data_IF_359135726575
#
_entry.id   IF_359135726575
#
_cell.length_a   1.000
_cell.length_b   1.000
_cell.length_c   1.000
_cell.angle_alpha   90.00
_cell.angle_beta   90.00
_cell.angle_gamma   90.00
#
_symmetry.space_group_name_H-M   'P 1'
#
loop_
_entity.id
_entity.type
_entity.pdbx_description
1 polymer ?
#
# COMPACT_ATOMS: atom_id res chain seq x y z
N UNK A 1 -7.80 -0.75 12.31
CA UNK A 1 -6.17 -0.69 12.18
C UNK A 1 -5.38 -1.34 11.68
N UNK A 2 -5.31 -1.34 10.32
CA UNK A 2 -4.84 0.47 9.54
C UNK A 2 -6.25 0.19 8.33
N UNK A 3 -6.80 1.54 8.42
CA UNK A 3 -7.33 1.92 7.44
C UNK A 3 -7.31 2.39 6.02
N UNK A 4 -5.93 2.63 6.26
CA UNK A 4 -5.17 2.93 5.06
C UNK A 4 -4.91 2.14 4.05
N UNK A 5 -4.96 0.84 4.15
CA UNK A 5 -4.37 -0.12 3.96
C UNK A 5 -6.04 -1.22 2.77
N UNK A 6 -7.05 -0.83 3.37
CA UNK A 6 -8.68 -1.26 2.66
C UNK A 6 -8.76 -0.48 1.66
N UNK A 7 -8.81 0.85 1.84
CA UNK A 7 -9.07 1.82 0.45
C UNK A 7 -8.26 1.56 -0.54
N UNK A 8 -6.83 2.32 -0.37
CA UNK A 8 -5.79 1.99 -1.46
C UNK A 8 -5.90 0.79 -1.92
N UNK A 9 -6.28 -0.52 -1.46
CA UNK A 9 -6.23 -1.47 -2.08
C UNK A 9 -7.41 -2.03 -3.20
N UNK A 10 -8.98 -1.59 -2.99
CA UNK A 10 -9.94 -1.33 -3.46
C UNK A 10 -9.45 -0.73 -4.98
N UNK A 11 -8.75 0.69 -4.81
CA UNK A 11 -8.60 1.44 -6.35
C UNK A 11 -7.47 0.89 -7.05
N UNK A 12 -6.98 -0.23 -6.64
CA UNK A 12 -5.46 -1.39 -7.55
C UNK A 12 -4.30 0.07 -7.63
N UNK A 13 -4.39 1.17 -6.63
CA UNK A 13 -2.94 2.09 -6.54
C UNK A 13 -2.73 1.43 -5.16
N UNK A 14 -1.47 0.69 -4.92
CA UNK A 14 -0.96 0.48 -3.87
C UNK A 14 0.07 1.33 -3.73
N UNK A 15 0.33 2.16 -2.81
CA UNK A 15 1.28 3.39 -1.89
C UNK A 15 2.18 2.40 -1.97
N UNK A 16 3.28 2.30 -1.93
CA UNK A 16 4.38 1.32 -1.39
C UNK A 16 6.02 2.67 -1.30
N UNK A 17 6.77 2.56 -0.22
CA UNK A 17 7.95 2.93 -0.11
C UNK A 17 9.02 2.72 -1.01
N UNK A 18 9.46 3.53 -2.47
CA UNK A 18 10.15 3.62 -3.13
C UNK A 18 11.41 3.66 -2.60
N UNK A 19 12.65 2.75 -2.72
CA UNK A 19 14.11 3.29 -2.11
C UNK A 19 14.72 4.27 -3.73
N UNK A 20 15.08 4.94 -3.24
CA UNK A 20 16.09 6.10 -4.45
C UNK A 20 14.44 6.81 -5.14
N UNK A 21 13.57 7.39 -4.30
CA UNK A 21 12.76 7.93 -4.29
C UNK A 21 12.53 9.01 -3.31
N UNK A 22 11.82 10.39 -3.99
CA UNK A 22 11.13 11.47 -2.81
C UNK A 22 9.53 10.98 -2.25
N UNK A 23 9.97 10.05 -1.37
CA UNK A 23 8.50 9.79 -1.20
C UNK A 23 7.43 10.50 0.10
N UNK A 24 6.50 11.00 -0.07
CA UNK A 24 5.59 11.69 0.99
C UNK A 24 4.50 10.94 1.66
N UNK A 25 4.88 10.69 2.82
CA UNK A 25 3.73 10.30 3.78
C UNK A 25 2.41 10.54 2.85
N UNK A 26 1.19 9.69 2.58
CA UNK A 26 0.27 9.83 2.46
C UNK A 26 -0.74 10.29 3.81
N UNK A 27 -0.92 10.00 4.44
CA UNK A 27 -1.55 10.19 5.91
C UNK A 27 -0.99 12.24 6.61
N UNK A 28 -0.07 12.64 6.17
CA UNK A 28 0.64 14.22 6.84
C UNK A 28 1.62 15.05 5.76
N UNK A 29 1.65 14.23 4.55
CA UNK A 29 2.77 15.09 3.57
C UNK A 29 4.29 15.20 3.70
N UNK A 30 4.38 14.79 5.11
CA UNK A 30 5.78 14.64 5.29
C UNK A 30 6.84 13.85 4.68
N UNK A 31 8.01 13.50 4.87
CA UNK A 31 8.76 12.97 3.79
C UNK A 31 9.98 11.89 4.79
N UNK A 32 10.12 12.50 5.98
CA UNK A 32 11.10 11.80 6.72
C UNK A 32 10.41 10.05 7.64
N UNK A 33 11.08 8.86 6.79
CA UNK A 33 11.14 7.85 7.25
C UNK A 33 11.87 7.30 8.47
N UNK A 34 11.49 5.93 9.25
CA UNK A 34 12.21 5.39 9.69
C UNK A 34 11.90 3.70 8.65
N UNK A 35 12.82 3.10 8.13
CA UNK A 35 13.26 2.24 7.05
C UNK A 35 13.48 0.77 8.15
N UNK A 36 12.24 0.19 7.87
CA UNK A 36 12.73 -1.14 8.77
C UNK A 36 12.74 -2.50 7.61
N UNK A 37 12.05 -3.60 8.01
CA UNK A 37 12.96 -4.73 6.92
C UNK A 37 11.80 -4.86 5.95
N UNK A 38 10.58 -4.61 5.86
CA UNK A 38 9.24 -4.91 5.38
C UNK A 38 8.59 -3.26 4.65
N UNK A 39 9.23 -2.38 5.82
CA UNK A 39 8.18 -1.12 6.09
C UNK A 39 9.08 -0.20 6.16
N UNK A 40 8.52 1.09 5.71
CA UNK A 40 8.68 2.17 6.32
C UNK A 40 7.58 2.75 7.05
N UNK A 41 8.31 3.47 7.87
CA UNK A 41 7.23 4.34 8.82
C UNK A 41 7.61 6.10 9.03
N UNK A 42 6.64 6.53 8.61
CA UNK A 42 6.50 8.18 8.71
C UNK A 42 6.88 8.51 10.64
N UNK A 43 8.13 9.27 10.57
CA UNK A 43 8.69 9.66 11.81
C UNK A 43 7.64 10.69 12.57
N UNK A 44 6.55 10.81 11.86
CA UNK A 44 5.51 12.08 12.56
C UNK A 44 4.56 11.55 12.79
N UNK A 45 3.42 10.77 12.13
CA UNK A 45 2.15 10.10 12.02
C UNK A 45 2.48 8.99 12.14
N UNK A 46 2.75 8.13 12.11
CA UNK A 46 3.46 6.32 12.19
C UNK A 46 2.35 5.75 11.31
N UNK A 47 2.29 5.94 9.88
CA UNK A 47 1.24 5.90 8.81
C UNK A 47 3.24 5.06 8.32
N UNK A 48 2.68 3.31 8.12
CA UNK A 48 3.55 2.42 7.73
C UNK A 48 3.23 2.36 6.26
N UNK A 49 4.31 2.23 5.36
CA UNK A 49 3.84 1.92 3.88
C UNK A 49 5.33 0.96 3.64
N UNK A 50 4.06 -0.29 2.97
CA UNK A 50 5.14 -1.59 2.36
C UNK A 50 6.37 -1.17 1.59
N UNK A 51 7.68 -1.49 1.94
CA UNK A 51 8.66 -1.33 1.43
C UNK A 51 9.04 -1.93 -0.29
N UNK A 52 8.92 -1.30 -1.34
CA UNK A 52 9.28 -1.64 -2.93
C UNK A 52 10.28 -2.35 -2.90
N UNK A 53 10.67 -3.47 -2.03
CA UNK A 53 12.16 -4.49 -2.56
C UNK A 53 10.95 -5.60 -2.95
N UNK A 54 11.25 -6.18 -4.19
CA UNK A 54 10.62 -6.65 -5.46
C UNK A 54 8.71 -7.04 -4.83
N UNK A 55 8.23 -6.19 -5.54
CA UNK A 55 6.91 -6.58 -5.84
C UNK A 55 6.84 -7.92 -5.75
N UNK A 56 5.92 -8.45 -5.01
CA UNK A 56 5.33 -9.55 -5.00
C UNK A 56 4.76 -9.68 -6.28
N UNK A 57 5.09 -9.77 -7.38
CA UNK A 57 5.03 -10.45 -8.55
C UNK A 57 4.78 -11.57 -8.82
N UNK A 58 3.66 -12.56 -8.38
CA UNK A 58 3.27 -13.61 -8.18
C UNK A 58 2.00 -12.99 -8.72
N UNK A 59 1.76 -13.42 -9.93
CA UNK A 59 0.46 -13.52 -10.63
C UNK A 59 -0.04 -14.34 -10.12
N UNK A 60 -1.29 -13.08 -8.87
CA UNK A 60 -2.43 -13.77 -7.87
C UNK A 60 -2.67 -14.40 -8.54
N UNK A 61 -3.53 -15.86 -8.10
CA UNK A 61 -4.56 -16.51 -8.80
C UNK A 61 -5.44 -16.33 -7.76
N UNK A 62 -5.74 -14.97 -7.54
CA UNK A 62 -7.00 -14.49 -6.92
C UNK A 62 -8.20 -14.36 -7.57
N UNK A 63 -8.77 -15.99 -8.04
CA UNK A 63 -10.00 -15.91 -8.10
C UNK A 63 -11.09 -15.36 -7.84
N UNK A 64 -11.40 -14.11 -8.63
CA UNK A 64 -12.31 -13.54 -8.32
C UNK A 64 -13.88 -14.13 -8.39
N UNK A 65 -14.19 -14.45 -7.47
CA UNK A 65 -15.58 -15.19 -7.62
C UNK A 65 -16.47 -13.94 -7.76
N UNK A 66 -16.83 -13.16 -8.91
CA UNK A 66 -17.55 -12.20 -8.92
C UNK A 66 -18.84 -13.32 -8.74
N UNK A 67 -19.96 -12.55 -8.16
CA UNK A 67 -21.26 -13.01 -7.87
C UNK A 67 -22.07 -12.07 -8.83
N UNK A 68 -22.50 -12.96 -9.99
CA UNK A 68 -23.42 -12.96 -10.90
C UNK A 68 -24.39 -13.32 -10.17
N UNK A 69 -25.39 -11.82 -9.67
CA UNK A 69 -27.08 -12.45 -9.71
C UNK A 69 -27.15 -10.79 -9.77
N UNK A 70 -28.33 -10.95 -10.91
CA UNK A 70 -29.37 -10.11 -11.09
C UNK A 70 -28.54 -8.78 -12.12
N UNK A 71 -29.78 -8.38 -12.98
CA UNK A 71 -30.64 -9.15 -13.91
C UNK A 71 -31.02 -7.91 -14.88
N UNK A 72 -31.53 -8.73 -16.22
CA UNK A 72 -32.23 -7.62 -17.25
C UNK A 72 -33.44 -8.32 -17.04
#
# INVERSE_FOLDING_TARGET
>A
MYDFGIRHALTGYRVAYRPEQENYCPGCGRSHWVIGRLTAECAFCATALPLMVGGSTGSGLIRQRGVTALAA
#
